data_IF_411884400290
#
_entry.id   IF_411884400290
#
_cell.length_a   1.000
_cell.length_b   1.000
_cell.length_c   1.000
_cell.angle_alpha   90.00
_cell.angle_beta   90.00
_cell.angle_gamma   90.00
#
_symmetry.space_group_name_H-M   'P 1'
#
loop_
_entity.id
_entity.type
_entity.pdbx_description
1 polymer ?
#
# COMPACT_ATOMS: atom_id res chain seq x y z
N UNK A 1 -7.31 -44.05 13.77
CA UNK A 1 -7.22 -42.23 14.28
C UNK A 1 -6.94 -41.21 13.52
N UNK A 2 -7.57 -40.07 13.12
CA UNK A 2 -7.07 -39.49 11.98
C UNK A 2 -5.87 -38.49 12.26
N UNK A 3 -5.04 -38.23 11.73
CA UNK A 3 -3.78 -37.78 11.89
C UNK A 3 -3.88 -36.24 11.99
N UNK A 4 -3.06 -36.08 13.18
CA UNK A 4 -3.14 -34.81 14.05
C UNK A 4 -3.47 -33.72 12.93
N UNK A 5 -1.91 -33.85 12.06
CA UNK A 5 -1.88 -33.06 10.66
C UNK A 5 -2.58 -32.95 9.89
N UNK A 6 -3.71 -33.85 9.17
CA UNK A 6 -4.88 -33.45 8.27
C UNK A 6 -5.89 -32.87 8.71
N UNK A 7 -6.16 -32.88 10.24
CA UNK A 7 -7.12 -32.26 11.22
C UNK A 7 -6.57 -30.57 10.82
N UNK A 8 -5.39 -30.39 10.91
CA UNK A 8 -4.65 -28.75 11.33
C UNK A 8 -4.39 -28.27 9.83
N UNK A 9 -4.47 -29.08 8.99
CA UNK A 9 -4.21 -28.35 7.28
C UNK A 9 -5.31 -28.30 6.90
N UNK A 10 -6.40 -29.30 7.57
CA UNK A 10 -8.14 -28.72 6.97
C UNK A 10 -8.63 -27.91 7.29
N UNK A 11 -8.30 -27.46 8.75
CA UNK A 11 -8.86 -26.07 9.11
C UNK A 11 -8.22 -24.86 8.82
N UNK A 12 -7.14 -24.80 8.76
CA UNK A 12 -6.44 -23.85 7.64
C UNK A 12 -6.84 -23.31 6.78
N UNK A 13 -7.23 -24.73 5.40
CA UNK A 13 -7.81 -24.43 4.44
C UNK A 13 -9.46 -23.82 4.50
N UNK A 14 -9.96 -24.45 5.32
CA UNK A 14 -11.46 -24.63 5.61
C UNK A 14 -12.48 -22.90 5.87
N UNK A 15 -11.04 -22.50 7.15
CA UNK A 15 -11.58 -21.19 7.88
C UNK A 15 -10.27 -20.49 7.18
N UNK A 16 -9.57 -20.62 6.02
CA UNK A 16 -9.13 -19.47 5.47
C UNK A 16 -7.94 -18.79 6.06
N UNK A 17 -7.86 -19.42 7.22
CA UNK A 17 -6.88 -19.00 8.47
C UNK A 17 -5.22 -19.07 8.00
N UNK A 18 -4.91 -19.19 6.79
CA UNK A 18 -3.35 -19.26 6.36
C UNK A 18 -2.55 -17.57 6.61
N UNK A 19 -2.39 -17.87 7.69
CA UNK A 19 -1.33 -16.40 8.03
C UNK A 19 0.00 -16.90 7.14
N UNK A 20 -0.03 -15.97 6.01
CA UNK A 20 1.33 -16.25 5.08
C UNK A 20 1.83 -14.98 5.65
N UNK A 21 2.83 -15.27 6.84
CA UNK A 21 3.81 -14.27 7.50
C UNK A 21 5.35 -14.78 6.31
N UNK A 22 5.18 -13.17 6.01
CA UNK A 22 6.37 -13.17 4.48
C UNK A 22 7.17 -11.93 5.30
N UNK A 23 8.14 -11.31 6.09
CA UNK A 23 8.17 -10.45 6.68
C UNK A 23 8.74 -9.16 5.51
N UNK A 24 9.74 -9.97 4.68
CA UNK A 24 10.00 -9.38 2.79
C UNK A 24 9.27 -8.99 2.38
N UNK A 25 8.16 -9.63 2.43
CA UNK A 25 6.85 -9.46 1.27
C UNK A 25 6.26 -8.59 1.93
N UNK A 26 5.21 -7.80 3.63
CA UNK A 26 5.17 -7.20 3.97
C UNK A 26 5.82 -5.94 4.44
N UNK A 27 7.00 -5.82 4.25
CA UNK A 27 7.95 -4.51 4.71
C UNK A 27 7.64 -4.32 3.18
N UNK A 28 8.08 -4.91 2.01
CA UNK A 28 8.07 -4.17 0.99
C UNK A 28 6.53 -3.45 0.00
N UNK A 29 5.66 -4.66 0.07
CA UNK A 29 4.24 -4.02 -0.23
C UNK A 29 3.35 -2.90 1.02
N UNK A 30 4.09 -2.83 2.05
CA UNK A 30 3.00 -1.90 3.08
C UNK A 30 3.87 -0.49 2.59
N UNK A 31 5.09 -0.77 2.54
CA UNK A 31 5.96 0.28 2.46
C UNK A 31 5.84 0.86 0.80
N UNK A 32 5.27 0.10 -0.36
CA UNK A 32 5.32 0.66 -1.75
C UNK A 32 3.24 1.21 -1.17
N UNK A 33 2.90 0.48 -0.32
CA UNK A 33 1.12 1.29 -1.12
C UNK A 33 1.11 2.56 0.27
N UNK A 34 2.14 2.43 1.28
CA UNK A 34 2.11 3.38 2.10
C UNK A 34 2.59 4.83 1.22
N UNK A 35 3.79 4.84 1.13
CA UNK A 35 4.16 5.68 -0.08
C UNK A 35 3.20 6.62 -1.40
N UNK A 36 2.19 5.90 -1.94
CA UNK A 36 1.61 6.92 -2.86
C UNK A 36 0.53 7.57 -1.52
N UNK A 37 0.13 7.19 -0.71
CA UNK A 37 -1.02 7.62 0.17
C UNK A 37 -0.28 8.34 0.96
N UNK A 38 0.59 8.69 1.32
CA UNK A 38 1.73 9.78 1.96
C UNK A 38 2.05 10.42 1.35
N UNK A 39 2.17 10.44 -0.15
CA UNK A 39 2.07 11.10 -0.99
C UNK A 39 0.98 11.85 -1.59
N UNK A 40 -0.14 11.75 -1.52
CA UNK A 40 -1.18 12.22 -1.99
C UNK A 40 -2.18 13.01 -0.88
N UNK A 41 -1.79 12.47 0.60
CA UNK A 41 -1.78 13.43 2.27
C UNK A 41 -1.25 14.39 2.01
N UNK A 42 0.20 14.39 1.45
CA UNK A 42 0.85 16.16 1.46
C UNK A 42 0.32 16.62 0.64
N UNK A 43 -0.10 16.36 -0.93
CA UNK A 43 -0.41 16.72 -1.90
C UNK A 43 -1.66 18.21 -1.62
N UNK A 44 -2.62 16.77 -0.85
CA UNK A 44 -3.77 17.52 -0.87
C UNK A 44 -3.82 18.33 0.55
N UNK A 45 -2.61 18.24 1.53
CA UNK A 45 -2.72 19.72 2.35
C UNK A 45 -2.42 21.01 1.98
N UNK A 46 -1.19 20.73 1.20
CA UNK A 46 -0.41 22.03 0.24
C UNK A 46 -1.38 22.74 -0.12
N UNK A 47 -2.63 21.88 -1.40
CA UNK A 47 -3.53 22.40 -1.65
C UNK A 47 -4.72 23.31 -1.06
N UNK A 48 -4.70 22.71 0.09
CA UNK A 48 -5.68 23.19 1.00
C UNK A 48 -5.31 24.74 1.61
N UNK A 49 -4.33 23.88 1.69
CA UNK A 49 -3.53 25.57 2.93
C UNK A 49 -2.86 26.96 1.68
N UNK A 50 -2.19 26.53 0.40
CA UNK A 50 -1.96 27.55 -0.96
C UNK A 50 -2.59 27.79 -1.68
N UNK A 51 -3.65 27.22 -2.10
CA UNK A 51 -4.51 26.69 -3.04
C UNK A 51 -4.19 25.70 -4.22
N UNK A 52 -4.77 25.48 -5.07
CA UNK A 52 -4.81 24.67 -6.70
C UNK A 52 -3.25 24.81 -7.39
N UNK A 53 -2.40 24.40 -7.45
CA UNK A 53 -0.83 25.39 -8.17
C UNK A 53 -0.62 24.16 -9.21
N UNK A 54 -0.07 23.99 -10.44
CA UNK A 54 0.10 23.71 -10.97
C UNK A 54 1.54 22.73 -10.69
N UNK A 55 2.25 23.86 -10.11
CA UNK A 55 4.11 23.44 -9.89
C UNK A 55 3.81 22.52 -8.54
N UNK A 56 2.80 22.38 -7.89
CA UNK A 56 2.51 20.91 -6.79
C UNK A 56 2.76 19.86 -7.85
N UNK A 57 2.13 20.00 -8.32
CA UNK A 57 2.06 18.41 -9.43
C UNK A 57 3.07 18.33 -10.28
N UNK A 58 3.85 19.52 -10.71
CA UNK A 58 5.68 18.96 -11.30
C UNK A 58 6.55 18.81 -10.66
N UNK A 59 6.30 19.67 -9.26
CA UNK A 59 7.63 19.13 -8.08
C UNK A 59 6.97 17.35 -7.81
N UNK A 60 6.10 16.85 -7.91
CA UNK A 60 5.65 15.67 -7.87
C UNK A 60 5.57 14.53 -8.47
N UNK A 61 6.31 15.33 -9.76
CA UNK A 61 6.30 14.02 -10.61
C UNK A 61 7.73 14.09 -11.13
N UNK A 62 8.46 15.45 -10.97
CA UNK A 62 9.50 15.32 -10.94
C UNK A 62 10.47 15.04 -9.58
N UNK A 63 10.17 15.25 -8.25
CA UNK A 63 10.73 14.79 -7.51
C UNK A 63 10.77 13.50 -6.82
N UNK A 64 9.44 12.73 -6.67
CA UNK A 64 8.93 11.87 -5.55
C UNK A 64 9.18 10.62 -7.04
N UNK A 65 9.13 9.48 -6.33
CA UNK A 65 9.70 8.45 -7.01
C UNK A 65 8.46 7.86 -7.99
N UNK A 66 7.74 7.52 -6.84
CA UNK A 66 6.21 7.31 -7.39
C UNK A 66 4.70 8.37 -7.43
N UNK A 67 5.39 9.43 -8.21
CA UNK A 67 4.35 10.73 -7.99
C UNK A 67 3.68 10.43 -8.80
N UNK A 68 4.42 9.90 -10.49
CA UNK A 68 3.10 9.34 -11.06
C UNK A 68 1.82 8.16 -11.31
N UNK A 69 2.95 7.31 -9.97
CA UNK A 69 1.76 6.47 -9.72
C UNK A 69 0.44 6.79 -8.62
N UNK A 70 1.08 7.45 -8.24
CA UNK A 70 0.29 8.15 -6.74
C UNK A 70 -0.95 9.15 -7.58
N UNK A 71 -0.85 10.00 -8.41
CA UNK A 71 -1.66 10.54 -9.09
C UNK A 71 -2.71 10.00 -9.90
N UNK A 72 -1.63 8.68 -10.54
CA UNK A 72 -2.59 7.76 -11.49
C UNK A 72 -3.79 6.55 -10.45
N UNK A 73 -3.58 6.63 -9.11
CA UNK A 73 -3.96 5.87 -8.41
C UNK A 73 -5.75 7.02 -7.77
N UNK A 74 -5.77 8.08 -8.14
CA UNK A 74 -6.52 9.26 -8.34
C UNK A 74 -8.07 8.97 -8.98
N UNK A 75 -7.52 8.24 -10.18
CA UNK A 75 -8.57 7.41 -11.94
C UNK A 75 -9.22 6.19 -11.31
#
# INVERSE_FOLDING_TARGET
>A
MKNKNDTKFKTVIDKNTFYFYNPVFQEKYESYIISPKETLLVLKNKIENEGLKKEFFEALLLDKENGLRALLALT
#
